data_IF_839823716416
#
_entry.id   IF_839823716416
#
_cell.length_a   1.000
_cell.length_b   1.000
_cell.length_c   1.000
_cell.angle_alpha   90.00
_cell.angle_beta   90.00
_cell.angle_gamma   90.00
#
_symmetry.space_group_name_H-M   'P 1'
#
loop_
_entity.id
_entity.type
_entity.pdbx_description
1 polymer ?
#
# COMPACT_ATOMS: atom_id res chain seq x y z
N UNK A 1 -2.91 -16.75 16.52
CA UNK A 1 -3.77 -15.39 15.48
C UNK A 1 -4.05 -14.80 15.95
N UNK A 2 -3.71 -13.62 17.01
CA UNK A 2 -4.58 -12.81 17.91
C UNK A 2 -4.81 -11.29 17.34
N UNK A 3 -4.01 -11.22 16.18
CA UNK A 3 -4.40 -9.79 15.31
C UNK A 3 -5.76 -9.22 14.68
N UNK A 4 -6.49 -10.42 14.53
CA UNK A 4 -8.08 -10.46 13.58
C UNK A 4 -9.10 -9.36 14.48
N UNK A 5 -9.21 -9.50 15.57
CA UNK A 5 -10.15 -8.35 16.03
C UNK A 5 -10.17 -6.95 16.75
N UNK A 6 -8.81 -6.38 16.82
CA UNK A 6 -8.80 -5.21 17.02
C UNK A 6 -7.09 -4.57 16.83
N UNK A 7 -7.01 -2.99 16.50
CA UNK A 7 -6.10 -2.49 16.54
C UNK A 7 -5.33 -2.58 17.47
N UNK A 8 -5.74 -2.65 18.51
CA UNK A 8 -4.40 -2.74 19.86
C UNK A 8 -4.40 -4.03 20.54
N UNK A 9 -4.60 -4.99 19.44
CA UNK A 9 -4.32 -6.57 20.18
C UNK A 9 -2.64 -6.81 19.62
N UNK A 10 -2.00 -6.00 18.95
CA UNK A 10 -0.99 -5.73 18.66
C UNK A 10 -0.17 -5.48 19.69
N UNK A 11 -0.52 -4.22 20.43
CA UNK A 11 0.74 -3.89 21.62
C UNK A 11 0.84 -5.23 22.99
N UNK A 12 -0.71 -6.35 22.71
CA UNK A 12 0.16 -7.43 23.79
C UNK A 12 1.32 -8.02 23.17
N UNK A 13 1.70 -8.04 22.00
CA UNK A 13 2.84 -8.37 21.51
C UNK A 13 3.97 -7.75 21.64
N UNK A 14 4.29 -6.53 21.66
CA UNK A 14 5.08 -5.40 21.70
C UNK A 14 5.98 -5.16 22.14
N UNK A 15 5.75 -5.72 24.29
CA UNK A 15 6.86 -5.56 25.04
C UNK A 15 8.13 -6.95 24.18
N UNK A 16 7.43 -8.29 24.13
CA UNK A 16 7.86 -9.10 24.22
C UNK A 16 8.85 -9.27 22.70
N UNK A 17 8.04 -8.42 21.51
CA UNK A 17 8.92 -8.31 20.39
C UNK A 17 10.50 -7.33 20.44
N UNK A 18 9.96 -6.21 21.72
CA UNK A 18 10.99 -5.28 21.82
C UNK A 18 11.77 -5.50 22.57
N UNK A 19 12.00 -6.55 23.65
CA UNK A 19 12.48 -7.25 24.43
C UNK A 19 13.54 -8.31 23.18
N UNK A 20 13.00 -8.77 22.37
CA UNK A 20 13.90 -10.15 21.59
C UNK A 20 14.74 -8.74 20.66
N UNK A 21 14.21 -8.01 20.02
CA UNK A 21 15.04 -6.80 19.12
C UNK A 21 15.45 -6.32 19.53
N UNK A 22 15.94 -6.05 21.36
CA UNK A 22 17.25 -5.39 21.87
C UNK A 22 18.37 -6.76 22.21
N UNK A 23 17.52 -7.48 22.53
CA UNK A 23 18.47 -8.79 22.58
C UNK A 23 18.87 -9.28 21.83
N UNK A 24 18.53 -9.54 21.03
CA UNK A 24 19.68 -9.89 19.41
C UNK A 24 20.19 -8.96 18.54
N UNK A 25 20.11 -7.82 19.03
CA UNK A 25 20.77 -6.47 18.93
C UNK A 25 21.90 -6.29 19.63
N UNK A 26 21.92 -6.20 21.39
CA UNK A 26 22.61 -6.59 22.24
C UNK A 26 23.70 -7.58 22.02
N UNK A 27 23.46 -9.05 22.06
CA UNK A 27 24.31 -9.39 21.30
C UNK A 27 25.34 -9.77 20.37
N UNK A 28 24.98 -8.72 19.66
CA UNK A 28 25.72 -8.35 18.55
C UNK A 28 25.42 -9.76 16.86
N UNK A 29 24.09 -10.16 16.98
CA UNK A 29 23.84 -11.36 15.87
C UNK A 29 23.26 -10.78 15.19
N UNK A 30 22.83 -9.52 14.96
CA UNK A 30 22.63 -8.54 13.64
C UNK A 30 24.22 -8.41 13.27
N UNK A 31 25.14 -8.51 13.72
CA UNK A 31 26.52 -8.00 12.83
C UNK A 31 26.59 -8.90 11.68
N UNK A 32 26.01 -10.35 11.13
CA UNK A 32 26.33 -11.23 10.50
C UNK A 32 24.80 -11.47 9.81
N UNK A 33 23.93 -10.92 10.31
CA UNK A 33 22.42 -11.58 10.15
C UNK A 33 21.68 -10.55 9.46
N UNK A 34 20.83 -10.71 8.69
CA UNK A 34 19.77 -10.24 7.68
C UNK A 34 18.37 -10.33 8.82
N UNK A 35 17.89 -9.38 8.97
CA UNK A 35 16.61 -9.52 9.64
C UNK A 35 15.71 -8.84 8.89
N UNK A 36 14.53 -9.83 8.73
CA UNK A 36 13.07 -9.60 8.05
C UNK A 36 12.05 -9.61 9.34
N UNK A 37 11.15 -8.81 9.25
CA UNK A 37 10.23 -8.35 10.16
C UNK A 37 8.61 -8.25 9.55
N UNK A 38 8.02 -9.35 9.52
CA UNK A 38 6.86 -8.58 8.53
C UNK A 38 5.66 -9.42 8.47
N UNK A 39 4.68 -8.86 8.00
CA UNK A 39 2.95 -9.52 8.53
C UNK A 39 2.70 -10.28 6.59
N UNK A 40 1.31 -11.13 6.76
CA UNK A 40 1.04 -11.94 5.72
C UNK A 40 0.28 -11.06 4.71
N UNK A 41 -0.45 -10.01 6.00
CA UNK A 41 -1.44 -9.15 5.49
C UNK A 41 -1.67 -7.65 6.28
N UNK A 42 -2.28 -7.07 6.18
CA UNK A 42 -2.79 -5.85 7.16
C UNK A 42 -3.58 -5.82 7.99
N UNK A 43 -4.91 -4.90 8.17
CA UNK A 43 -5.69 -5.36 9.90
C UNK A 43 -7.10 -6.22 8.42
N UNK A 44 -7.75 -7.50 8.81
CA UNK A 44 -8.23 -7.87 7.97
C UNK A 44 -9.86 -8.31 8.50
N UNK A 45 -10.06 -7.68 9.44
CA UNK A 45 -10.96 -8.06 10.37
C UNK A 45 -11.43 -6.81 11.32
N UNK A 46 -13.08 -6.80 11.54
CA UNK A 46 -13.50 -5.83 11.89
C UNK A 46 -14.02 -4.29 11.33
N UNK A 47 -14.84 -3.94 11.38
CA UNK A 47 -15.80 -2.33 11.16
C UNK A 47 -14.81 -1.44 9.86
N UNK A 48 -13.28 -1.61 10.53
CA UNK A 48 -12.15 -0.64 10.00
C UNK A 48 -11.98 -1.26 8.27
N UNK A 49 -11.76 -2.43 8.31
CA UNK A 49 -11.67 -3.26 6.88
C UNK A 49 -13.06 -2.74 6.05
N UNK A 50 -14.37 -2.20 6.30
CA UNK A 50 -15.22 -1.95 5.55
C UNK A 50 -14.43 -0.13 4.62
N UNK A 51 -13.95 0.00 5.50
CA UNK A 51 -13.58 1.66 5.06
C UNK A 51 -12.53 1.23 3.95
N UNK A 52 -12.27 2.89 3.17
CA UNK A 52 -11.58 2.70 2.21
C UNK A 52 -10.23 2.44 2.32
N UNK A 53 -9.68 3.06 3.79
CA UNK A 53 -8.30 2.89 4.18
C UNK A 53 -8.13 1.21 4.50
N UNK A 54 -9.06 0.78 5.48
CA UNK A 54 -9.17 -0.64 5.52
C UNK A 54 -8.54 -1.53 4.98
N UNK A 55 -9.75 -1.42 3.49
CA UNK A 55 -9.08 -1.93 2.32
C UNK A 55 -7.65 -1.88 2.00
N UNK A 56 -7.44 -0.94 1.76
CA UNK A 56 -5.91 -0.74 1.34
C UNK A 56 -4.83 -1.22 2.18
N UNK A 57 -4.95 -0.77 3.19
CA UNK A 57 -4.17 -1.42 4.49
C UNK A 57 -4.07 -2.75 4.45
N UNK A 58 -5.33 -3.70 4.31
CA UNK A 58 -5.55 -5.10 4.67
C UNK A 58 -4.25 -6.10 3.11
N UNK A 59 -3.98 -5.00 2.17
CA UNK A 59 -3.35 -5.37 1.19
C UNK A 59 -1.90 -4.67 0.93
N UNK A 60 -1.42 -3.90 2.49
CA UNK A 60 -0.30 -3.46 2.61
C UNK A 60 -0.17 -3.69 3.75
N UNK A 61 0.80 -5.35 3.58
CA UNK A 61 1.38 -5.76 5.06
C UNK A 61 2.70 -5.21 5.17
N UNK A 62 3.20 -4.79 6.60
CA UNK A 62 4.20 -4.60 7.03
C UNK A 62 5.53 -5.24 6.52
N UNK A 63 6.51 -4.74 6.16
CA UNK A 63 7.70 -5.25 5.51
C UNK A 63 8.68 -5.05 5.82
N UNK A 64 9.51 -5.12 6.44
CA UNK A 64 11.29 -4.66 6.55
C UNK A 64 12.00 -5.30 6.26
N UNK A 65 13.80 -5.07 5.87
CA UNK A 65 14.60 -5.36 5.83
C UNK A 65 15.99 -5.37 6.63
N UNK A 66 16.81 -5.12 7.69
CA UNK A 66 18.10 -4.72 8.46
C UNK A 66 19.15 -5.49 7.98
N UNK A 67 19.51 -4.95 7.28
CA UNK A 67 21.35 -5.49 6.95
C UNK A 67 22.00 -5.25 7.78
N UNK A 68 23.15 -6.38 8.06
CA UNK A 68 24.36 -5.76 8.85
C UNK A 68 24.79 -4.70 8.81
N UNK A 69 25.29 -4.22 9.54
CA UNK A 69 25.71 -2.54 9.53
C UNK A 69 26.44 -2.97 8.58
N UNK A 70 28.15 -3.73 8.44
CA UNK A 70 28.98 -3.87 7.36
C UNK A 70 28.06 -3.71 6.06
N UNK A 71 27.23 -4.39 5.74
CA UNK A 71 26.70 -4.24 4.42
C UNK A 71 26.92 -2.95 3.91
N UNK A 72 26.25 -1.67 4.02
CA UNK A 72 25.81 -0.26 4.14
C UNK A 72 27.01 -0.11 3.56
N UNK A 73 28.55 -0.09 4.11
CA UNK A 73 29.79 0.17 3.68
C UNK A 73 30.36 -0.71 2.48
N UNK A 74 30.28 -2.05 2.35
CA UNK A 74 30.36 -2.61 1.34
C UNK A 74 29.88 -2.97 0.28
N UNK A 75 28.12 -2.71 -0.03
CA UNK A 75 27.75 -2.15 -0.64
C UNK A 75 26.59 -1.23 -0.99
N UNK A 76 27.24 0.22 -1.42
CA UNK A 76 27.12 2.03 -0.96
C UNK A 76 25.81 1.30 -1.87
N UNK A 77 26.03 1.32 -3.38
CA UNK A 77 25.26 1.14 -4.44
C UNK A 77 23.79 0.26 -3.85
N UNK A 78 23.83 -1.10 -3.51
CA UNK A 78 22.58 -1.96 -3.34
C UNK A 78 21.93 -1.45 -1.96
N UNK A 79 22.35 -0.49 -1.32
CA UNK A 79 22.11 -0.02 0.05
C UNK A 79 21.24 1.11 -0.36
N UNK A 80 21.71 1.80 -1.61
CA UNK A 80 20.96 3.28 -2.11
C UNK A 80 19.66 2.77 -2.78
N UNK A 81 19.66 1.80 -3.83
CA UNK A 81 18.56 0.82 -4.26
C UNK A 81 17.69 0.84 -3.41
N UNK A 82 18.28 -0.22 -2.16
CA UNK A 82 16.94 -0.55 -0.85
C UNK A 82 16.70 0.78 -0.49
N UNK A 83 16.76 1.43 -0.36
CA UNK A 83 16.69 3.46 0.43
C UNK A 83 15.50 4.00 -0.35
N UNK A 84 16.11 3.88 -1.89
CA UNK A 84 14.55 4.72 -3.11
C UNK A 84 13.45 3.41 -3.62
N UNK A 85 13.70 2.20 -3.02
CA UNK A 85 12.62 0.98 -3.14
C UNK A 85 11.73 1.33 -2.20
N UNK A 86 12.23 2.02 -0.68
CA UNK A 86 10.99 2.43 0.18
C UNK A 86 10.21 3.41 -0.23
N UNK A 87 9.92 3.53 -1.61
CA UNK A 87 8.97 5.01 -1.99
C UNK A 87 8.82 4.40 -3.76
N UNK A 88 8.25 2.78 -3.69
CA UNK A 88 8.03 2.55 -4.90
C UNK A 88 7.31 0.98 -4.60
N UNK A 89 6.48 0.71 -5.61
CA UNK A 89 5.68 0.04 -6.02
C UNK A 89 6.37 -1.77 -5.50
N UNK A 90 6.44 -2.29 -4.49
CA UNK A 90 6.90 -3.59 -4.25
C UNK A 90 5.63 -4.38 -4.24
N UNK A 91 6.23 -6.11 -4.37
CA UNK A 91 5.31 -7.46 -4.28
C UNK A 91 6.00 -7.93 -3.47
N UNK A 92 5.62 -9.34 -3.00
CA UNK A 92 6.41 -10.95 -2.41
C UNK A 92 7.00 -11.18 -3.44
N UNK A 93 6.70 -11.00 -4.82
CA UNK A 93 7.42 -11.55 -5.88
C UNK A 93 8.73 -10.99 -5.67
N UNK A 94 9.33 -9.58 -5.62
CA UNK A 94 10.13 -8.71 -5.62
C UNK A 94 11.21 -9.58 -4.21
N UNK A 95 10.29 -9.72 -3.44
CA UNK A 95 11.17 -10.22 -2.12
C UNK A 95 11.65 -12.14 -2.72
N UNK A 96 10.95 -12.48 -3.58
CA UNK A 96 11.81 -13.63 -3.71
C UNK A 96 12.64 -13.72 -4.41
N UNK A 97 12.28 -12.77 -5.59
CA UNK A 97 13.44 -12.81 -6.49
C UNK A 97 14.55 -11.47 -6.03
N UNK A 98 15.08 -11.06 -4.82
CA UNK A 98 15.73 -10.72 -3.94
C UNK A 98 16.53 -11.33 -3.18
N UNK A 99 15.99 -12.78 -2.87
CA UNK A 99 16.19 -13.93 -2.20
C UNK A 99 16.92 -14.54 -3.17
N UNK A 100 16.50 -14.89 -4.14
CA UNK A 100 17.23 -15.40 -5.68
C UNK A 100 18.42 -15.21 -5.72
N UNK A 101 18.43 -13.72 -5.70
CA UNK A 101 19.69 -12.81 -6.26
C UNK A 101 20.97 -13.28 -5.00
N UNK A 102 20.45 -12.78 -4.01
CA UNK A 102 21.72 -12.58 -2.80
C UNK A 102 22.16 -14.14 -2.92
N UNK A 103 21.42 -15.54 -3.33
CA UNK A 103 22.19 -16.80 -3.43
C UNK A 103 23.08 -16.58 -4.64
N UNK A 104 22.75 -16.19 -5.68
CA UNK A 104 23.28 -16.04 -6.69
C UNK A 104 24.06 -14.51 -7.07
N UNK A 105 24.66 -13.86 -6.14
CA UNK A 105 25.34 -12.81 -6.59
C UNK A 105 26.57 -12.77 -6.58
N UNK A 106 27.29 -11.48 -7.55
CA UNK A 106 26.98 -10.75 -8.42
C UNK A 106 25.75 -10.88 -9.41
N UNK A 107 25.54 -12.05 -10.31
CA UNK A 107 24.62 -12.49 -10.94
C UNK A 107 23.16 -12.22 -11.19
N UNK A 108 22.69 -11.73 -11.71
CA UNK A 108 20.82 -11.75 -11.83
C UNK A 108 20.49 -13.02 -12.01
N UNK A 109 19.44 -13.10 -11.50
CA UNK A 109 19.21 -14.59 -11.46
C UNK A 109 18.33 -14.52 -12.82
N UNK A 110 18.20 -15.84 -13.30
CA UNK A 110 17.98 -15.60 -15.50
C UNK A 110 16.52 -16.36 -15.39
N UNK A 111 16.12 -16.89 -14.12
CA UNK A 111 14.92 -17.74 -14.33
C UNK A 111 13.77 -17.06 -13.53
N UNK A 112 13.92 -15.74 -13.34
CA UNK A 112 12.42 -15.28 -12.51
C UNK A 112 11.32 -14.97 -13.61
N UNK A 113 9.76 -15.65 -13.33
CA UNK A 113 8.76 -15.75 -13.98
C UNK A 113 8.69 -14.01 -13.90
N UNK A 114 8.53 -13.55 -12.31
CA UNK A 114 7.77 -12.44 -11.92
C UNK A 114 8.78 -12.00 -10.39
N UNK A 115 8.34 -10.80 -10.74
CA UNK A 115 9.53 -9.94 -9.38
C UNK A 115 10.93 -9.24 -10.23
N UNK A 116 11.32 -8.18 -9.37
CA UNK A 116 12.64 -8.07 -9.60
C UNK A 116 13.19 -7.84 -8.14
N UNK A 117 14.46 -8.25 -7.95
CA UNK A 117 15.42 -8.06 -6.93
C UNK A 117 15.21 -6.23 -6.30
N UNK A 118 14.77 -6.55 -5.13
CA UNK A 118 15.14 -5.15 -4.25
C UNK A 118 16.23 -4.60 -3.68
N UNK A 119 17.36 -5.43 -4.26
CA UNK A 119 18.99 -4.81 -4.72
C UNK A 119 19.34 -4.23 -5.36
N UNK A 120 18.43 -4.14 -6.69
CA UNK A 120 18.50 -3.40 -7.79
C UNK A 120 17.36 -2.21 -7.32
N UNK A 121 17.60 -0.81 -8.34
CA UNK A 121 16.65 0.24 -8.07
C UNK A 121 14.75 -0.35 -9.25
N UNK A 122 14.02 -0.53 -8.22
CA UNK A 122 12.54 -0.35 -8.80
C UNK A 122 12.06 1.00 -9.64
N UNK A 123 11.34 0.81 -10.74
CA UNK A 123 11.40 1.86 -12.17
C UNK A 123 9.79 2.78 -10.71
N UNK A 124 10.30 4.00 -10.99
CA UNK A 124 8.73 5.28 -10.11
C UNK A 124 7.51 4.83 -10.40
N UNK A 125 7.57 4.88 -12.10
CA UNK A 125 6.00 4.48 -12.71
C UNK A 125 5.93 3.15 -12.78
N UNK A 126 6.35 2.11 -11.97
CA UNK A 126 5.93 0.54 -12.09
C UNK A 126 4.62 0.20 -11.57
N UNK A 127 3.64 -0.20 -12.70
CA UNK A 127 2.28 -0.71 -12.24
C UNK A 127 1.92 -2.02 -11.45
N UNK A 128 0.67 -2.27 -11.05
CA UNK A 128 0.30 -3.53 -10.19
C UNK A 128 0.46 -4.36 -11.63
N UNK A 129 0.00 -4.20 -12.60
CA UNK A 129 0.68 -5.14 -13.26
C UNK A 129 2.07 -5.84 -13.74
N UNK A 130 3.09 -5.06 -14.06
CA UNK A 130 4.37 -4.99 -13.96
C UNK A 130 4.75 -5.98 -12.55
N UNK A 131 4.33 -5.63 -11.37
CA UNK A 131 4.46 -6.29 -10.49
C UNK A 131 4.16 -7.77 -9.96
N UNK A 132 3.37 -8.24 -11.40
CA UNK A 132 2.36 -9.19 -11.03
C UNK A 132 0.96 -9.33 -10.19
N UNK A 133 0.63 -7.84 -9.57
CA UNK A 133 -0.34 -7.57 -8.41
C UNK A 133 -1.66 -7.30 -9.29
N UNK A 134 -2.30 -8.80 -9.16
CA UNK A 134 -3.67 -8.79 -9.39
C UNK A 134 -4.69 -7.64 -9.10
N UNK A 135 -5.31 -6.98 -10.30
CA UNK A 135 -5.92 -5.46 -10.19
C UNK A 135 -6.72 -5.56 -8.86
N UNK A 136 -7.80 -6.71 -8.12
CA UNK A 136 -8.65 -6.84 -6.89
C UNK A 136 -7.16 -6.90 -5.76
N UNK A 137 -6.39 -7.16 -5.72
CA UNK A 137 -4.92 -6.79 -4.54
C UNK A 137 -4.34 -5.65 -5.07
N UNK A 138 -4.30 -3.88 -6.11
CA UNK A 138 -3.93 -3.08 -6.75
C UNK A 138 -3.82 -2.40 -5.55
N UNK A 139 -2.87 -1.91 -4.86
CA UNK A 139 -3.19 -0.55 -3.64
C UNK A 139 -3.10 0.79 -4.42
N UNK A 140 -3.05 0.95 -5.77
CA UNK A 140 -2.60 2.04 -6.46
C UNK A 140 -3.87 2.90 -6.45
N UNK A 141 -4.14 4.02 -6.44
CA UNK A 141 -5.23 4.85 -6.55
C UNK A 141 -5.37 5.43 -8.25
N UNK A 142 -6.65 5.50 -8.10
CA UNK A 142 -7.43 6.12 -9.25
C UNK A 142 -7.51 7.12 -9.30
N UNK A 143 -7.30 8.83 -10.31
CA UNK A 143 -7.48 10.21 -9.94
C UNK A 143 -9.14 9.82 -11.17
N UNK A 144 -10.02 9.94 -10.42
CA UNK A 144 -11.41 10.11 -11.17
C UNK A 144 -11.72 11.63 -11.46
N UNK A 145 -12.00 12.00 -13.02
CA UNK A 145 -12.67 13.46 -13.10
C UNK A 145 -14.48 13.29 -12.55
N UNK A 146 -14.46 14.51 -11.60
CA UNK A 146 -15.44 14.80 -10.92
C UNK A 146 -16.26 16.10 -11.30
N UNK A 147 -17.38 16.37 -10.85
CA UNK A 147 -18.38 17.57 -11.21
C UNK A 147 -17.43 18.49 -10.87
N UNK A 148 -17.23 19.99 -11.34
CA UNK A 148 -16.80 21.26 -10.61
C UNK A 148 -18.18 21.85 -9.59
N UNK A 149 -19.08 21.50 -10.14
CA UNK A 149 -20.74 21.80 -9.43
C UNK A 149 -21.01 20.92 -8.44
N UNK A 150 -20.17 20.01 -8.24
CA UNK A 150 -20.50 19.47 -6.92
C UNK A 150 -20.26 20.35 -5.40
N UNK A 151 -21.52 20.02 -4.52
CA UNK A 151 -21.71 21.15 -3.44
C UNK A 151 -20.57 20.86 -2.44
N UNK A 152 -19.72 19.25 -2.38
CA UNK A 152 -18.33 19.12 -2.09
C UNK A 152 -16.88 19.78 -2.35
N UNK A 153 -17.42 20.12 -4.08
CA UNK A 153 -16.15 20.46 -4.57
C UNK A 153 -16.27 22.06 -4.34
N UNK A 154 -17.16 22.55 -4.50
CA UNK A 154 -17.48 24.11 -3.73
C UNK A 154 -17.41 24.52 -2.50
N UNK A 155 -17.54 23.76 -1.79
CA UNK A 155 -17.91 23.93 -0.41
C UNK A 155 -16.25 23.30 -0.03
N UNK A 156 -15.45 22.96 -0.34
CA UNK A 156 -13.85 22.65 -0.48
C UNK A 156 -13.44 24.16 -0.84
N UNK A 157 -13.57 24.29 -2.17
CA UNK A 157 -12.96 25.37 -2.54
C UNK A 157 -13.25 26.61 -1.93
N UNK A 158 -14.14 27.17 -1.24
CA UNK A 158 -14.97 28.63 -0.54
C UNK A 158 -13.71 28.07 0.68
N UNK A 159 -14.31 27.36 1.70
CA UNK A 159 -13.20 26.96 2.32
C UNK A 159 -11.95 27.30 2.55
N UNK A 160 -11.00 26.72 1.36
CA UNK A 160 -9.69 26.94 0.83
C UNK A 160 -9.37 28.41 0.77
N UNK A 161 -10.33 29.14 -0.12
CA UNK A 161 -10.56 30.72 0.05
C UNK A 161 -10.49 31.36 1.34
N UNK A 162 -11.32 30.97 2.27
CA UNK A 162 -11.70 31.60 3.46
C UNK A 162 -10.41 31.33 4.64
N UNK A 163 -9.78 30.25 4.33
CA UNK A 163 -8.92 29.74 5.07
C UNK A 163 -7.48 30.54 4.53
N UNK A 164 -6.73 30.64 3.56
CA UNK A 164 -5.79 31.64 3.05
C UNK A 164 -5.74 33.11 3.17
N UNK A 165 -7.41 33.70 3.03
CA UNK A 165 -7.59 34.67 3.61
C UNK A 165 -7.32 35.07 5.02
N UNK A 166 -7.62 33.74 5.94
CA UNK A 166 -7.60 33.85 7.54
C UNK A 166 -5.98 33.91 7.85
N UNK A 167 -5.18 33.19 6.56
CA UNK A 167 -4.03 33.48 7.05
C UNK A 167 -2.81 34.79 6.73
N UNK A 168 -3.92 35.48 5.52
CA UNK A 168 -3.76 36.62 4.90
C UNK A 168 -3.18 37.84 6.24
N UNK A 169 -4.55 37.06 6.95
CA UNK A 169 -4.82 38.35 8.00
C UNK A 169 -4.26 37.84 9.63
N UNK A 170 -3.14 36.89 9.55
CA UNK A 170 -2.67 36.54 10.46
C UNK A 170 -1.40 37.60 10.88
N UNK A 171 -1.01 37.85 10.01
CA UNK A 171 0.47 39.37 9.77
C UNK A 171 0.74 40.35 9.60
N UNK A 172 0.80 41.34 10.57
CA UNK A 172 0.67 43.19 9.77
C UNK A 172 1.30 43.30 8.07
N UNK A 173 1.90 42.70 8.10
CA UNK A 173 2.68 43.14 6.70
C UNK A 173 1.99 42.37 5.35
N UNK A 174 1.25 41.15 5.73
CA UNK A 174 -0.03 40.33 4.71
C UNK A 174 -0.97 41.15 4.88
N UNK A 175 -1.55 41.84 6.13
CA UNK A 175 -2.85 42.39 6.12
C UNK A 175 -2.75 43.50 5.21
N UNK A 176 -1.63 44.45 4.78
CA UNK A 176 -1.44 45.62 4.22
C UNK A 176 -1.21 45.77 3.16
N UNK A 177 -0.33 44.56 2.56
CA UNK A 177 -0.31 44.17 1.03
C UNK A 177 -1.13 43.06 0.43
N UNK A 178 -1.99 42.26 1.03
CA UNK A 178 -2.81 41.09 0.44
C UNK A 178 -4.51 41.65 0.24
N UNK A 179 -4.87 41.37 -1.36
CA UNK A 179 -6.36 41.87 -0.82
C UNK A 179 -7.06 40.63 -0.60
N UNK A 180 -8.53 40.52 0.19
CA UNK A 180 -9.06 39.72 0.30
C UNK A 180 -9.52 38.83 -1.08
N UNK A 181 -9.20 37.60 -0.73
CA UNK A 181 -9.60 36.87 -2.36
C UNK A 181 -11.32 36.38 -2.31
N UNK A 182 -11.68 36.18 -3.33
CA UNK A 182 -13.11 35.46 -3.79
C UNK A 182 -12.43 34.11 -4.54
N UNK A 183 -13.22 33.23 -4.71
CA UNK A 183 -13.26 32.12 -5.67
C UNK A 183 -14.17 32.69 -7.09
N UNK A 184 -13.59 32.70 -7.84
CA UNK A 184 -13.82 32.96 -9.49
C UNK A 184 -14.76 31.75 -9.78
N UNK A 185 -13.85 30.91 -9.95
CA UNK A 185 -13.99 29.52 -10.54
C UNK A 185 -13.40 28.55 -10.00
N UNK A 186 -13.94 27.52 -10.43
CA UNK A 186 -13.17 25.70 -10.52
C UNK A 186 -12.79 25.37 -11.64
N UNK A 187 -11.71 25.09 -12.13
CA UNK A 187 -11.07 24.70 -13.56
C UNK A 187 -11.47 23.42 -13.58
N UNK A 188 -10.96 22.57 -12.82
CA UNK A 188 -11.21 20.81 -12.74
C UNK A 188 -11.53 20.30 -11.27
N UNK A 189 -11.77 18.92 -11.54
CA UNK A 189 -11.74 18.44 -9.73
C UNK A 189 -11.91 16.68 -10.16
N UNK A 190 -11.04 16.49 -9.65
CA UNK A 190 -10.28 15.12 -9.56
C UNK A 190 -10.93 14.05 -8.04
N UNK A 191 -11.19 13.19 -8.00
CA UNK A 191 -11.21 12.40 -6.74
C UNK A 191 -10.42 11.22 -6.68
N UNK A 192 -9.21 10.66 -6.46
CA UNK A 192 -8.32 9.86 -5.84
C UNK A 192 -9.39 8.69 -4.91
N UNK A 193 -9.46 7.82 -5.22
CA UNK A 193 -10.18 6.47 -4.87
C UNK A 193 -9.38 5.03 -5.49
N UNK A 194 -9.60 4.32 -4.69
CA UNK A 194 -9.17 2.70 -5.03
C UNK A 194 -10.42 2.09 -6.43
N UNK A 195 -9.26 1.82 -7.14
CA UNK A 195 -9.65 0.84 -8.22
C UNK A 195 -10.87 0.35 -7.81
N UNK A 196 -12.51 0.07 -8.90
CA UNK A 196 -13.67 -0.52 -8.47
C UNK A 196 -13.58 -2.23 -7.85
N UNK A 197 -12.66 -2.55 -8.21
CA UNK A 197 -12.67 -4.09 -7.83
C UNK A 197 -11.86 -4.06 -6.20
N UNK A 198 -11.16 -3.20 -5.81
CA UNK A 198 -10.30 -3.13 -4.51
C UNK A 198 -11.97 -3.23 -3.67
N UNK A 199 -13.08 -2.21 -4.28
CA UNK A 199 -14.16 -1.84 -3.98
C UNK A 199 -15.51 -2.56 -3.71
N UNK A 200 -15.44 -3.30 -4.28
CA UNK A 200 -16.45 -4.55 -4.63
C UNK A 200 -16.14 -5.73 -3.65
N UNK A 201 -14.97 -6.14 -2.73
CA UNK A 201 -14.80 -7.59 -2.17
C UNK A 201 -15.58 -8.61 -3.16
N UNK A 202 -15.19 -8.60 -4.41
CA UNK A 202 -15.82 -9.63 -5.38
C UNK A 202 -14.65 -10.83 -5.23
N UNK A 203 -14.56 -12.00 -5.06
CA UNK A 203 -13.52 -13.25 -5.21
C UNK A 203 -12.56 -13.06 -3.80
N UNK A 204 -12.87 -12.22 -2.60
CA UNK A 204 -11.95 -12.21 -1.05
C UNK A 204 -12.55 -12.95 -0.81
N UNK A 205 -13.21 -13.76 -0.46
CA UNK A 205 -13.77 -14.71 0.70
C UNK A 205 -13.02 -15.80 0.94
N UNK A 206 -12.20 -16.85 -0.16
CA UNK A 206 -11.63 -17.83 -0.15
C UNK A 206 -10.57 -18.02 -0.81
N UNK A 207 -9.20 -17.00 -0.98
CA UNK A 207 -8.09 -17.57 -1.87
C UNK A 207 -7.12 -18.05 -1.45
N UNK A 208 -7.26 -19.31 -0.86
CA UNK A 208 -6.19 -20.28 -0.68
C UNK A 208 -6.91 -21.14 -1.27
N UNK A 209 -7.36 -20.99 -2.62
CA UNK A 209 -7.22 -22.54 -3.82
C UNK A 209 -6.33 -22.46 -4.32
N UNK A 210 -5.15 -23.39 -3.85
CA UNK A 210 -4.32 -23.67 -4.70
C UNK A 210 -4.78 -24.64 -5.96
N UNK A 211 -4.65 -23.54 -7.37
CA UNK A 211 -5.48 -24.47 -8.36
C UNK A 211 -4.25 -25.77 -8.64
N UNK A 212 -4.82 -26.58 -7.90
CA UNK A 212 -4.26 -28.14 -8.55
C UNK A 212 -5.09 -28.22 -9.44
N UNK A 213 -5.13 -28.44 -10.75
CA UNK A 213 -5.58 -29.03 -11.88
C UNK A 213 -6.41 -30.18 -11.52
N UNK A 214 -8.04 -30.15 -10.99
CA UNK A 214 -9.22 -31.00 -11.36
C UNK A 214 -10.40 -30.65 -12.12
N UNK A 215 -10.51 -31.23 -13.47
CA UNK A 215 -11.57 -31.28 -14.08
C UNK A 215 -13.01 -31.25 -12.71
N UNK A 216 -13.82 -30.13 -12.92
CA UNK A 216 -15.36 -30.45 -12.66
C UNK A 216 -16.08 -29.68 -13.47
N UNK A 217 -17.02 -31.23 -14.12
CA UNK A 217 -17.87 -30.32 -15.34
C UNK A 217 -18.95 -29.56 -14.52
N UNK A 218 -19.60 -28.40 -15.51
CA UNK A 218 -20.36 -27.40 -14.53
C UNK A 218 -21.71 -27.84 -14.86
N UNK A 219 -22.41 -28.49 -14.22
CA UNK A 219 -23.91 -28.76 -14.36
C UNK A 219 -24.73 -27.24 -13.99
N UNK A 220 -25.05 -26.99 -15.52
CA UNK A 220 -26.24 -25.30 -15.86
C UNK A 220 -27.35 -26.28 -15.19
N UNK A 221 -28.09 -25.15 -14.31
CA UNK A 221 -29.07 -24.93 -13.81
C UNK A 221 -29.52 -23.34 -14.10
N UNK A 222 -30.62 -22.52 -15.05
CA UNK A 222 -30.74 -21.58 -15.47
C UNK A 222 -32.08 -21.60 -14.61
N UNK A 223 -32.13 -19.97 -13.47
CA UNK A 223 -33.23 -19.29 -13.46
C UNK A 223 -34.24 -18.70 -14.09
N UNK A 224 -35.00 -19.30 -14.58
CA UNK A 224 -36.18 -18.67 -15.04
C UNK A 224 -36.67 -17.85 -14.47
N UNK A 225 -37.15 -16.39 -14.54
CA UNK A 225 -37.78 -15.02 -13.57
C UNK A 225 -39.00 -15.40 -12.51
N UNK A 226 -39.46 -14.05 -11.71
CA UNK A 226 -41.03 -14.14 -11.89
C UNK A 226 -41.00 -12.82 -11.51
N UNK A 227 -42.14 -11.50 -11.70
CA UNK A 227 -42.08 -10.62 -11.72
C UNK A 227 -43.50 -10.33 -10.75
N UNK A 228 -42.99 -8.88 -9.44
CA UNK A 228 -44.30 -8.73 -9.07
C UNK A 228 -44.49 -7.66 -8.77
N UNK A 229 -45.56 -6.92 -9.34
CA UNK A 229 -46.12 -5.63 -8.66
C UNK A 229 -46.67 -5.68 -7.69
N UNK A 230 -46.44 -4.56 -6.94
CA UNK A 230 -47.44 -3.94 -6.11
C UNK A 230 -46.97 -2.66 -5.40
#
# INVERSE_FOLDING_TARGET
GHGHHGINIVQKLEWDFLELLQEIKSKGYLNNTLLIVMGDHGLRFGEVRESIQGKLEERLPFYTMTFPPWFKSRYPKLTANLKTNTKRLTSWFDVYATFRHMLSYPDLPSDLKHGQSLLTEIPYSRTCAEASIPDHWCPCLEWSAVSVEHSHIRNSALATVKYINNLNQEKNKSRTLCEKLTLMEVKYAMLERPNERVLQFSHVDWDWKTNFNADFKTLRHTCAGTKYNL
#
